data_IF_052041019589
#
_entry.id   IF_052041019589
#
_cell.length_a   1.000
_cell.length_b   1.000
_cell.length_c   1.000
_cell.angle_alpha   90.00
_cell.angle_beta   90.00
_cell.angle_gamma   90.00
#
_symmetry.space_group_name_H-M   'P 1'
#
loop_
_entity.id
_entity.type
_entity.pdbx_description
1 polymer ?
#
# COMPACT_ATOMS: atom_id res chain seq x y z
N UNK A 1 38.91 20.97 -53.89
CA UNK A 1 38.35 20.34 -52.85
C UNK A 1 38.50 18.72 -52.99
N UNK A 2 38.78 18.00 -53.27
CA UNK A 2 38.20 16.59 -53.99
C UNK A 2 37.21 15.94 -53.01
N UNK A 3 35.94 16.37 -53.28
CA UNK A 3 34.71 15.62 -52.53
C UNK A 3 35.16 13.86 -52.66
N UNK A 4 35.49 13.69 -51.43
CA UNK A 4 35.60 12.33 -51.21
C UNK A 4 34.06 11.35 -50.87
N UNK A 5 33.76 10.28 -51.89
CA UNK A 5 32.17 9.90 -51.90
C UNK A 5 32.54 8.68 -50.40
N UNK A 6 32.20 9.49 -48.95
CA UNK A 6 32.43 8.53 -47.79
C UNK A 6 31.36 7.50 -48.03
N UNK A 7 32.02 5.87 -48.20
CA UNK A 7 31.20 5.03 -49.11
C UNK A 7 30.11 4.66 -48.42
N UNK A 8 28.51 4.13 -48.99
CA UNK A 8 27.31 3.52 -48.77
C UNK A 8 28.13 1.82 -48.71
N UNK A 9 28.36 2.08 -46.71
CA UNK A 9 28.49 0.21 -46.57
C UNK A 9 27.39 -0.19 -45.73
N UNK A 10 26.69 -1.06 -46.16
CA UNK A 10 25.58 -1.96 -45.59
C UNK A 10 25.98 -2.56 -44.32
N UNK A 11 26.79 -2.51 -43.58
CA UNK A 11 27.07 -2.91 -41.93
C UNK A 11 27.47 -1.73 -41.05
N UNK A 12 27.51 -0.37 -41.27
CA UNK A 12 27.20 0.43 -40.58
C UNK A 12 25.92 -0.06 -39.75
N UNK A 13 26.07 0.19 -38.55
CA UNK A 13 24.98 0.03 -38.13
C UNK A 13 24.62 1.56 -38.28
N UNK A 14 23.30 1.84 -39.07
CA UNK A 14 22.90 3.65 -38.41
C UNK A 14 22.69 4.15 -37.11
N UNK A 15 23.95 4.62 -37.19
CA UNK A 15 23.82 5.49 -35.84
C UNK A 15 23.37 7.14 -35.75
N UNK A 16 22.42 6.86 -36.39
CA UNK A 16 21.79 8.13 -36.79
C UNK A 16 20.87 7.99 -35.32
N UNK A 17 21.61 8.84 -34.08
CA UNK A 17 21.65 9.10 -32.78
C UNK A 17 20.46 9.76 -33.04
N UNK A 18 18.74 9.31 -33.17
CA UNK A 18 17.76 9.91 -32.82
C UNK A 18 17.75 10.88 -31.65
N UNK A 19 18.10 12.23 -31.97
CA UNK A 19 18.33 13.07 -31.13
C UNK A 19 17.30 13.56 -30.16
N UNK A 20 17.80 13.18 -28.72
CA UNK A 20 16.68 13.37 -28.08
C UNK A 20 16.58 14.36 -27.47
N UNK A 21 16.69 15.65 -28.17
CA UNK A 21 16.18 16.75 -28.28
C UNK A 21 15.60 17.68 -28.78
N UNK A 22 15.13 16.69 -30.47
CA UNK A 22 13.87 16.75 -30.65
C UNK A 22 12.75 16.52 -30.16
N UNK A 23 12.63 15.54 -29.61
CA UNK A 23 11.51 15.43 -28.32
C UNK A 23 10.87 16.14 -27.33
N UNK A 24 9.70 16.49 -27.37
CA UNK A 24 9.97 17.62 -25.81
C UNK A 24 10.13 16.68 -24.87
N UNK A 25 10.75 18.04 -23.93
CA UNK A 25 11.72 17.93 -22.39
C UNK A 25 10.93 18.19 -21.83
N UNK A 26 11.93 17.52 -20.29
CA UNK A 26 11.06 18.11 -19.03
C UNK A 26 12.38 18.11 -18.14
N UNK A 27 12.11 19.24 -17.58
CA UNK A 27 13.39 20.08 -16.79
C UNK A 27 14.91 19.75 -17.95
N UNK A 28 14.54 19.56 -19.31
CA UNK A 28 15.87 19.21 -19.85
C UNK A 28 15.97 17.90 -20.33
N UNK A 29 15.26 16.42 -19.54
CA UNK A 29 15.46 15.65 -19.97
C UNK A 29 14.49 15.11 -20.60
N UNK A 30 15.07 13.81 -21.07
CA UNK A 30 13.86 12.79 -21.99
C UNK A 30 12.28 12.47 -21.48
N UNK A 31 10.95 12.80 -21.88
CA UNK A 31 10.19 12.76 -21.90
C UNK A 31 9.81 11.64 -20.85
N UNK A 32 10.01 10.26 -20.95
CA UNK A 32 10.19 8.95 -20.74
C UNK A 32 10.72 9.05 -19.19
N UNK A 33 11.60 10.06 -18.35
CA UNK A 33 11.69 9.72 -17.57
C UNK A 33 10.11 10.93 -16.63
N UNK A 34 10.05 11.31 -17.12
CA UNK A 34 8.49 12.39 -16.25
C UNK A 34 7.63 11.53 -15.83
N UNK A 35 7.65 10.01 -17.22
CA UNK A 35 6.58 9.60 -16.38
C UNK A 35 6.97 7.99 -15.82
N UNK A 36 8.06 7.49 -16.13
CA UNK A 36 8.92 6.59 -15.03
C UNK A 36 8.63 7.14 -13.31
N UNK A 37 9.10 8.82 -13.47
CA UNK A 37 9.20 9.33 -12.18
C UNK A 37 7.97 9.32 -10.96
N UNK A 38 6.68 10.17 -12.22
CA UNK A 38 5.39 10.15 -11.75
C UNK A 38 4.72 8.56 -11.36
N UNK A 39 4.91 7.40 -12.05
CA UNK A 39 4.54 6.20 -11.80
C UNK A 39 5.44 5.24 -10.40
N UNK A 40 7.22 5.85 -10.32
CA UNK A 40 7.39 5.25 -9.38
C UNK A 40 7.15 6.17 -8.20
N UNK A 41 6.60 7.52 -8.21
CA UNK A 41 6.59 8.23 -6.81
C UNK A 41 4.97 7.52 -6.23
N UNK A 42 4.17 7.14 -7.33
CA UNK A 42 2.76 7.25 -6.89
C UNK A 42 3.04 5.65 -6.28
N UNK A 43 3.68 4.49 -6.69
CA UNK A 43 3.80 3.73 -6.37
C UNK A 43 4.43 3.12 -4.95
N UNK A 44 5.15 4.29 -4.71
CA UNK A 44 5.94 4.73 -3.21
C UNK A 44 4.99 5.44 -2.32
N UNK A 45 4.25 6.31 -2.70
CA UNK A 45 3.26 6.88 -2.04
C UNK A 45 2.25 6.12 -1.08
N UNK A 46 1.70 5.68 -1.88
CA UNK A 46 0.50 4.14 -2.14
C UNK A 46 1.43 2.92 -1.03
N UNK A 47 2.56 2.63 -1.40
CA UNK A 47 3.51 1.42 -0.36
C UNK A 47 3.60 2.13 1.28
N UNK A 48 4.43 3.35 1.10
CA UNK A 48 4.10 3.84 2.82
C UNK A 48 3.10 4.39 3.13
N UNK A 49 2.42 5.15 2.48
CA UNK A 49 0.62 5.33 2.81
C UNK A 49 0.32 4.12 3.47
N UNK A 50 -0.10 3.09 2.78
CA UNK A 50 -0.43 1.90 3.35
C UNK A 50 0.33 1.01 4.47
N UNK A 51 1.51 0.99 4.60
CA UNK A 51 2.47 0.46 5.79
C UNK A 51 2.14 1.31 6.92
N UNK A 52 1.71 2.90 6.72
CA UNK A 52 1.74 3.42 7.85
C UNK A 52 0.43 3.45 8.26
N UNK A 53 -0.60 2.91 7.25
CA UNK A 53 -1.84 3.31 8.26
C UNK A 53 -2.14 1.51 8.55
N UNK A 54 -1.54 0.42 7.98
CA UNK A 54 -1.68 -0.89 7.83
C UNK A 54 -1.90 -1.28 9.87
N UNK A 55 -1.00 -0.85 9.92
CA UNK A 55 -0.94 -0.87 12.20
C UNK A 55 -1.14 -0.83 12.50
N UNK A 56 -2.24 0.92 12.25
CA UNK A 56 -3.15 1.29 13.25
C UNK A 56 -4.39 0.76 12.89
N UNK A 57 -4.59 0.22 11.11
CA UNK A 57 -5.74 -0.68 11.27
C UNK A 57 -6.32 -1.75 12.00
N UNK A 58 -5.39 -2.22 11.74
CA UNK A 58 -4.85 -4.00 12.66
C UNK A 58 -5.50 -3.82 13.98
N UNK A 59 -4.93 -3.14 14.63
CA UNK A 59 -5.31 -2.48 16.17
C UNK A 59 -6.19 -1.52 16.32
N UNK A 60 -6.88 -0.88 16.09
CA UNK A 60 -8.38 -0.05 15.67
C UNK A 60 -9.24 -0.38 15.49
N UNK A 61 -9.36 -1.53 14.39
CA UNK A 61 -10.40 -1.68 13.42
C UNK A 61 -10.52 -3.09 13.81
N UNK A 62 -9.32 -3.84 13.85
CA UNK A 62 -9.63 -5.59 14.33
C UNK A 62 -9.27 -6.06 15.56
N UNK A 63 -8.57 -4.67 16.52
CA UNK A 63 -8.77 -5.03 17.69
C UNK A 63 -7.51 -6.32 18.00
N UNK A 64 -6.87 -6.42 17.00
CA UNK A 64 -5.84 -7.49 17.30
C UNK A 64 -4.77 -7.02 18.41
N UNK A 65 -4.31 -7.74 18.97
CA UNK A 65 -3.65 -7.64 20.11
C UNK A 65 -1.68 -7.53 19.32
N UNK A 66 -0.96 -6.44 20.05
CA UNK A 66 0.58 -6.26 19.32
C UNK A 66 1.18 -7.08 18.89
N UNK A 67 0.80 -8.06 19.71
CA UNK A 67 1.76 -9.64 19.02
C UNK A 67 1.45 -9.87 17.76
N UNK A 68 0.35 -9.74 17.57
CA UNK A 68 -0.58 -10.49 16.11
C UNK A 68 -0.63 -9.72 15.32
N UNK A 69 -0.48 -7.97 15.36
CA UNK A 69 -0.58 -7.04 14.40
C UNK A 69 0.97 -6.95 14.18
N UNK A 70 1.95 -7.02 14.74
CA UNK A 70 2.81 -6.97 14.17
C UNK A 70 3.88 -8.23 13.73
N UNK A 71 2.91 -9.52 14.24
CA UNK A 71 3.39 -10.79 13.23
C UNK A 71 2.56 -10.42 11.80
N UNK A 72 1.34 -10.08 11.94
CA UNK A 72 0.83 -10.03 10.37
C UNK A 72 1.85 -8.82 9.45
N UNK A 73 2.31 -7.58 10.52
CA UNK A 73 2.96 -6.71 9.65
C UNK A 73 4.36 -7.03 9.00
N UNK A 74 4.81 -7.85 9.92
CA UNK A 74 6.07 -8.64 9.35
C UNK A 74 6.09 -9.23 8.03
N UNK A 75 5.19 -10.37 8.29
CA UNK A 75 4.75 -11.26 7.17
C UNK A 75 4.54 -10.73 5.89
N UNK A 76 3.45 -9.63 6.32
CA UNK A 76 3.45 -8.56 5.06
C UNK A 76 4.51 -7.97 4.30
N UNK A 77 5.47 -7.36 4.96
CA UNK A 77 6.78 -6.85 4.25
C UNK A 77 7.74 -7.78 4.00
N UNK A 78 7.51 -8.64 4.37
CA UNK A 78 8.64 -10.08 4.16
C UNK A 78 7.95 -10.40 2.58
N UNK A 79 6.60 -10.93 2.53
CA UNK A 79 6.06 -11.04 1.36
C UNK A 79 7.03 -9.84 0.42
N UNK A 80 6.19 -8.19 0.72
CA UNK A 80 6.67 -7.44 -0.52
C UNK A 80 8.27 -7.02 -0.98
N UNK A 81 8.94 -7.56 -0.11
CA UNK A 81 9.88 -8.10 -0.65
C UNK A 81 10.64 -8.81 -1.13
N UNK A 82 9.93 -10.02 -1.26
CA UNK A 82 10.26 -11.31 -2.09
C UNK A 82 9.48 -11.26 -3.36
N UNK A 83 8.31 -11.09 -3.64
CA UNK A 83 7.24 -10.42 -4.80
C UNK A 83 8.01 -10.32 -6.13
N UNK A 84 8.92 -9.14 -5.75
CA UNK A 84 9.87 -8.36 -6.62
C UNK A 84 10.68 -9.06 -7.70
N UNK A 85 11.66 -10.71 -6.30
CA UNK A 85 11.95 -11.60 -7.49
C UNK A 85 11.44 -12.09 -8.41
N UNK A 86 9.78 -12.35 -7.91
CA UNK A 86 8.98 -13.52 -8.95
C UNK A 86 8.61 -12.62 -9.89
N UNK A 87 8.28 -11.52 -9.66
CA UNK A 87 7.93 -10.89 -10.72
C UNK A 87 9.20 -9.91 -11.58
N UNK A 88 10.58 -10.21 -11.19
CA UNK A 88 11.27 -10.04 -11.90
C UNK A 88 11.48 -11.40 -12.89
N UNK A 89 11.45 -12.67 -12.35
CA UNK A 89 11.79 -13.79 -13.21
C UNK A 89 10.41 -13.76 -14.58
N UNK A 90 9.17 -13.28 -13.84
CA UNK A 90 8.19 -13.14 -14.70
C UNK A 90 8.28 -12.54 -16.10
N UNK A 91 8.59 -10.95 -15.34
CA UNK A 91 9.17 -10.20 -16.60
C UNK A 91 10.17 -10.57 -17.88
N UNK A 92 11.66 -11.72 -17.45
CA UNK A 92 12.20 -11.79 -17.96
C UNK A 92 11.78 -13.01 -18.67
N UNK A 93 10.96 -13.94 -18.69
CA UNK A 93 11.02 -15.04 -19.28
C UNK A 93 9.45 -14.91 -20.06
N UNK A 94 8.54 -13.84 -19.74
CA UNK A 94 7.05 -14.59 -20.34
C UNK A 94 6.50 -12.95 -21.11
N UNK A 95 6.67 -11.93 -19.60
CA UNK A 95 5.79 -10.96 -20.19
C UNK A 95 6.83 -9.68 -20.89
N UNK A 96 7.81 -9.57 -20.37
CA UNK A 96 8.61 -8.59 -21.19
C UNK A 96 8.54 -7.31 -20.00
N UNK A 97 9.51 -6.13 -19.86
CA UNK A 97 9.44 -5.31 -18.88
C UNK A 97 8.30 -4.66 -18.95
N UNK A 98 7.85 -3.77 -19.74
CA UNK A 98 6.90 -3.09 -20.06
C UNK A 98 5.53 -3.51 -19.81
N UNK A 99 5.10 -4.94 -20.00
CA UNK A 99 4.00 -5.63 -19.78
C UNK A 99 4.24 -5.80 -18.26
N UNK A 100 4.83 -6.40 -17.60
CA UNK A 100 5.26 -6.64 -15.96
C UNK A 100 5.22 -5.63 -15.44
N UNK A 101 5.35 -4.13 -15.62
CA UNK A 101 4.83 -3.11 -14.75
C UNK A 101 3.96 -2.47 -14.95
N UNK A 102 3.14 -2.68 -15.90
CA UNK A 102 1.14 -2.92 -15.77
C UNK A 102 0.71 -3.29 -15.41
N UNK A 103 0.92 -4.98 -15.65
CA UNK A 103 0.69 -6.16 -14.66
C UNK A 103 0.44 -5.74 -13.23
N UNK A 104 1.67 -5.52 -12.79
CA UNK A 104 1.33 -5.13 -10.94
C UNK A 104 0.79 -4.00 -10.87
N UNK A 105 1.43 -2.91 -11.31
CA UNK A 105 0.06 -1.67 -10.99
C UNK A 105 -1.17 -1.77 -11.34
N UNK A 106 -2.03 -2.48 -12.11
CA UNK A 106 -3.38 -3.56 -12.11
C UNK A 106 -3.63 -4.59 -10.85
N UNK A 107 -2.84 -5.04 -10.51
CA UNK A 107 -3.03 -5.79 -9.56
C UNK A 107 -2.44 -5.07 -7.85
N UNK A 108 -1.69 -4.20 -7.83
CA UNK A 108 -1.72 -2.96 -7.25
C UNK A 108 -2.82 -2.33 -6.86
N UNK A 109 -3.51 -1.88 -7.71
CA UNK A 109 -4.93 -0.75 -7.81
C UNK A 109 -5.91 -2.00 -6.72
N UNK A 110 -6.10 -3.05 -7.57
CA UNK A 110 -6.94 -4.11 -6.90
C UNK A 110 -7.13 -4.12 -5.55
N UNK A 111 -5.88 -4.69 -5.38
CA UNK A 111 -5.20 -4.74 -3.91
C UNK A 111 -6.06 -3.79 -2.79
N UNK A 112 -5.41 -2.37 -3.40
CA UNK A 112 -6.36 -1.09 -2.60
C UNK A 112 -7.25 -1.10 -2.55
N UNK A 113 -8.09 -1.17 -4.08
CA UNK A 113 -9.71 -1.15 -4.17
C UNK A 113 -10.29 -2.02 -3.04
N UNK A 114 -9.72 -2.98 -2.72
CA UNK A 114 -10.37 -4.27 -1.57
C UNK A 114 -9.89 -4.10 -0.07
N UNK A 115 -8.96 -3.16 0.10
CA UNK A 115 -8.97 -3.04 1.08
C UNK A 115 -9.69 -1.76 1.44
N UNK A 116 -9.84 -0.79 0.55
CA UNK A 116 -11.06 0.26 0.65
C UNK A 116 -12.46 -0.83 1.11
N UNK A 117 -12.82 -1.11 0.55
CA UNK A 117 -14.44 -1.83 1.11
C UNK A 117 -13.85 -2.70 2.10
N UNK A 118 -13.40 -2.83 2.35
CA UNK A 118 -12.71 -3.84 3.20
C UNK A 118 -13.72 -4.28 4.72
N UNK A 119 -14.84 -4.15 5.07
CA UNK A 119 -15.67 -5.17 6.17
C UNK A 119 -15.81 -4.12 7.37
N UNK A 120 -16.86 -4.57 7.58
CA UNK A 120 -16.99 -3.86 9.47
C UNK A 120 -16.11 -4.06 10.24
N UNK A 121 -16.35 -2.76 10.79
CA UNK A 121 -15.26 -2.72 11.87
C UNK A 121 -15.85 -3.80 13.50
N UNK A 122 -14.51 -4.45 13.72
CA UNK A 122 -14.80 -4.99 15.07
C UNK A 122 -15.45 -4.47 16.56
N UNK A 123 -16.38 -4.98 16.46
CA UNK A 123 -16.80 -5.05 17.63
C UNK A 123 -16.38 -5.01 18.94
N UNK A 124 -15.46 -3.90 19.78
CA UNK A 124 -15.19 -4.79 21.23
C UNK A 124 -15.86 -5.70 21.82
N UNK A 125 -15.65 -6.65 22.23
CA UNK A 125 -16.47 -7.46 23.52
C UNK A 125 -15.70 -8.06 24.83
N UNK A 126 -16.55 -7.36 26.04
CA UNK A 126 -15.72 -8.14 27.44
C UNK A 126 -15.98 -9.27 27.46
N UNK A 127 -14.89 -10.13 28.20
CA UNK A 127 -15.89 -11.44 28.54
C UNK A 127 -15.38 -11.31 30.38
N UNK A 128 -17.11 -11.24 30.84
CA UNK A 128 -17.60 -11.47 31.93
C UNK A 128 -18.01 -12.71 32.61
N UNK A 129 -17.29 -13.39 33.65
CA UNK A 129 -17.83 -14.59 34.19
C UNK A 129 -17.67 -15.73 32.86
N UNK A 130 -16.70 -15.72 32.01
CA UNK A 130 -16.64 -16.47 30.66
C UNK A 130 -17.53 -16.44 29.98
N UNK A 131 -18.32 -15.19 30.00
CA UNK A 131 -20.03 -15.05 28.85
C UNK A 131 -19.60 -13.87 27.99
N UNK A 132 -19.32 -13.32 26.54
CA UNK A 132 -18.98 -12.77 25.80
C UNK A 132 -20.27 -11.49 25.42
N UNK A 133 -19.52 -10.39 25.98
CA UNK A 133 -20.42 -8.99 25.97
C UNK A 133 -20.03 -8.09 25.10
N UNK A 134 -20.59 -7.31 23.87
CA UNK A 134 -20.40 -6.29 23.00
C UNK A 134 -20.18 -4.94 24.31
N UNK A 135 -19.09 -4.59 23.82
CA UNK A 135 -18.70 -3.27 24.53
C UNK A 135 -19.60 -2.27 23.31
N UNK A 136 -19.74 -1.23 23.96
CA UNK A 136 -20.59 -0.11 23.38
C UNK A 136 -19.35 1.20 23.71
N UNK A 137 -18.56 1.90 22.71
CA UNK A 137 -17.82 2.70 23.41
C UNK A 137 -18.51 3.62 22.85
N UNK A 138 -19.00 4.93 23.82
CA UNK A 138 -19.30 6.07 23.44
C UNK A 138 -18.19 7.35 23.96
N UNK A 139 -17.93 8.07 22.86
CA UNK A 139 -17.10 8.63 22.67
C UNK A 139 -17.89 10.51 23.02
N UNK A 140 -17.68 11.03 24.01
CA UNK A 140 -18.01 12.23 24.21
C UNK A 140 -17.64 13.20 23.65
N UNK A 141 -18.24 14.13 22.25
CA UNK A 141 -17.49 14.88 21.49
C UNK A 141 -17.19 15.49 21.64
N UNK A 142 -17.25 16.69 22.87
CA UNK A 142 -17.17 17.74 23.58
C UNK A 142 -15.88 17.62 24.76
N UNK A 143 -15.57 16.33 25.25
CA UNK A 143 -14.50 16.28 26.65
C UNK A 143 -13.49 15.43 25.87
N UNK A 144 -13.85 14.25 25.19
CA UNK A 144 -12.99 13.32 24.86
C UNK A 144 -13.08 12.37 25.67
N UNK A 145 -14.05 12.58 26.15
CA UNK A 145 -14.56 11.15 27.63
C UNK A 145 -14.98 10.03 27.08
N UNK A 146 -14.00 8.83 27.27
CA UNK A 146 -14.23 7.35 26.54
C UNK A 146 -15.16 6.97 27.56
N UNK A 147 -16.45 6.61 27.83
CA UNK A 147 -17.35 5.65 29.00
C UNK A 147 -17.44 4.26 27.74
N UNK A 148 -17.54 3.22 28.61
CA UNK A 148 -17.73 2.11 27.71
C UNK A 148 -18.94 1.74 28.53
N UNK A 149 -19.94 0.95 27.68
CA UNK A 149 -21.19 0.52 28.08
C UNK A 149 -21.23 -1.15 27.63
N UNK A 150 -21.50 -2.08 28.71
CA UNK A 150 -21.34 -3.72 28.38
C UNK A 150 -22.78 -3.70 27.92
N UNK A 151 -23.18 -4.05 26.61
CA UNK A 151 -24.85 -4.61 26.62
C UNK A 151 -25.18 -5.95 26.51
N UNK A 152 -26.17 -6.40 27.37
CA UNK A 152 -26.84 -7.10 28.06
C UNK A 152 -28.26 -7.33 27.48
N UNK A 153 -28.26 -8.06 26.02
CA UNK A 153 -29.47 -7.78 25.38
C UNK A 153 -29.74 -6.28 25.46
N UNK A 154 -31.48 -6.11 26.19
CA UNK A 154 -31.87 -4.50 25.91
C UNK A 154 -31.10 -3.71 26.96
N UNK A 155 -30.26 -3.91 27.66
CA UNK A 155 -29.62 -3.04 29.20
C UNK A 155 -28.52 -2.82 28.94
N UNK A 156 -28.27 -1.13 28.03
CA UNK A 156 -27.03 -0.75 28.37
C UNK A 156 -26.38 -0.81 30.15
N UNK A 157 -25.47 -1.09 30.36
CA UNK A 157 -24.82 -1.00 31.26
C UNK A 157 -23.11 -0.59 31.34
N UNK A 158 -23.41 1.02 31.96
CA UNK A 158 -21.74 1.45 31.99
C UNK A 158 -20.75 1.34 32.89
N UNK A 159 -19.72 0.77 32.44
CA UNK A 159 -19.02 -0.14 33.35
C UNK A 159 -17.90 1.63 33.62
N UNK A 160 -18.53 1.52 35.24
CA UNK A 160 -17.82 2.52 35.74
C UNK A 160 -16.64 2.02 36.23
N UNK A 161 -15.63 2.66 36.16
CA UNK A 161 -14.19 2.20 36.32
C UNK A 161 -14.35 2.22 38.32
N UNK A 162 -14.29 0.77 39.10
CA UNK A 162 -14.24 1.05 40.56
C UNK A 162 -13.11 2.24 40.90
N UNK A 163 -13.41 3.43 41.44
CA UNK A 163 -12.28 4.11 42.42
C UNK A 163 -11.35 3.91 43.45
N UNK A 164 -10.89 2.21 43.45
CA UNK A 164 -10.27 1.82 44.37
C UNK A 164 -9.07 1.20 43.13
N UNK A 165 -7.98 2.13 43.35
CA UNK A 165 -6.47 2.17 42.30
C UNK A 165 -5.78 0.63 43.35
N UNK A 166 -6.51 -0.63 42.80
CA UNK A 166 -5.74 -2.07 43.30
C UNK A 166 -5.34 -2.83 41.66
#
# INVERSE_FOLDING_TARGET
MPDTPTADNPREPDITHVNPAAEATWFGHPRQLARLFTTEMWERFGYYGMRALLTLYLTQHFLFGDRAATGLYGGYTALVYLTPLIGGYLADQYLGSKRAVKFGAILMAAGYFILCFGGQTAKPYAMIDNQRYEVSIAKDAATGAETRYVVDGATKLAIKGNDDGT
#
